data_IF_831781827567
#
_entry.id   IF_831781827567
#
_cell.length_a   1.000
_cell.length_b   1.000
_cell.length_c   1.000
_cell.angle_alpha   90.00
_cell.angle_beta   90.00
_cell.angle_gamma   90.00
#
_symmetry.space_group_name_H-M   'P 1'
#
loop_
_entity.id
_entity.type
_entity.pdbx_description
1 polymer ?
#
# COMPACT_ATOMS: atom_id res chain seq x y z
N UNK A 1 -37.71 61.44 21.17
CA UNK A 1 -36.83 60.27 21.20
C UNK A 1 -37.31 59.48 19.92
N UNK A 2 -36.85 59.20 18.93
CA UNK A 2 -36.77 58.21 17.83
C UNK A 2 -36.41 57.14 18.78
N UNK A 3 -37.81 55.69 18.39
CA UNK A 3 -37.24 54.77 18.76
C UNK A 3 -36.76 53.48 17.95
N UNK A 4 -35.60 52.88 18.08
CA UNK A 4 -34.96 52.56 17.54
C UNK A 4 -35.82 50.92 17.18
N UNK A 5 -35.44 50.95 15.66
CA UNK A 5 -36.16 49.84 14.90
C UNK A 5 -36.42 48.56 15.64
N UNK A 6 -37.92 47.90 15.85
CA UNK A 6 -38.08 46.52 16.92
C UNK A 6 -37.74 44.86 16.19
N UNK A 7 -36.61 45.48 15.52
CA UNK A 7 -36.16 43.86 14.60
C UNK A 7 -34.71 43.57 15.01
N UNK A 8 -34.40 42.80 16.10
CA UNK A 8 -33.20 42.53 16.48
C UNK A 8 -33.19 41.39 15.64
N UNK A 9 -31.82 41.22 14.85
CA UNK A 9 -31.36 40.66 13.71
C UNK A 9 -30.58 39.86 14.61
N UNK A 10 -30.54 38.70 15.04
CA UNK A 10 -29.95 37.42 16.18
C UNK A 10 -29.02 36.73 14.72
N UNK A 11 -27.70 37.54 14.29
CA UNK A 11 -26.56 36.86 13.80
C UNK A 11 -25.50 36.14 14.62
N UNK A 12 -25.58 34.67 14.70
CA UNK A 12 -25.40 34.13 15.63
C UNK A 12 -23.82 33.72 15.14
N UNK A 13 -23.21 33.64 13.88
CA UNK A 13 -22.04 33.18 13.21
C UNK A 13 -22.27 34.22 11.87
N UNK A 14 -21.34 34.98 11.42
CA UNK A 14 -20.69 35.39 10.31
C UNK A 14 -19.57 35.03 9.55
N UNK A 15 -19.05 34.28 9.10
CA UNK A 15 -18.09 34.15 8.20
C UNK A 15 -17.85 34.99 7.28
N UNK A 16 -16.43 35.96 7.56
CA UNK A 16 -16.22 36.26 6.92
C UNK A 16 -14.78 36.40 6.06
N UNK A 17 -14.56 35.93 4.86
CA UNK A 17 -13.42 35.28 4.22
C UNK A 17 -12.27 36.29 3.84
N UNK A 18 -11.82 37.22 4.77
CA UNK A 18 -10.92 38.63 4.36
C UNK A 18 -9.77 37.96 3.73
N UNK A 19 -9.26 37.09 2.61
CA UNK A 19 -8.06 37.04 2.04
C UNK A 19 -6.88 36.91 2.98
N UNK A 20 -6.94 36.88 4.26
CA UNK A 20 -6.20 36.13 4.78
C UNK A 20 -6.26 34.55 5.05
N UNK A 21 -5.62 34.30 4.45
CA UNK A 21 -4.77 33.15 3.83
C UNK A 21 -4.87 32.06 5.21
N UNK A 22 -5.85 31.13 5.76
CA UNK A 22 -5.97 30.36 6.53
C UNK A 22 -4.48 30.36 7.49
N UNK A 23 -4.82 31.17 8.47
CA UNK A 23 -4.05 31.07 9.71
C UNK A 23 -3.21 30.33 10.18
N UNK A 24 -3.84 28.80 10.01
CA UNK A 24 -3.00 27.85 10.33
C UNK A 24 -2.68 26.58 9.36
N UNK A 25 -1.57 26.49 9.32
CA UNK A 25 -0.43 26.14 8.26
C UNK A 25 0.55 24.74 8.40
N UNK A 26 -0.68 23.65 9.44
CA UNK A 26 0.05 22.57 9.89
C UNK A 26 -0.04 21.43 8.57
N UNK A 27 0.96 20.69 8.93
CA UNK A 27 0.95 19.62 7.86
C UNK A 27 0.31 18.38 8.57
N UNK A 28 0.37 18.02 9.76
CA UNK A 28 0.17 17.08 10.25
C UNK A 28 -1.04 17.43 11.57
N UNK A 29 -2.63 17.44 10.80
CA UNK A 29 -3.37 17.98 11.59
C UNK A 29 -3.98 16.61 12.30
N UNK A 30 -3.45 16.76 13.88
CA UNK A 30 -4.33 15.52 14.84
C UNK A 30 -5.25 16.51 15.46
N UNK A 31 -6.13 16.58 15.27
CA UNK A 31 -7.46 17.23 15.68
C UNK A 31 -7.98 17.13 17.13
N UNK A 32 -8.13 17.22 18.64
CA UNK A 32 -8.78 17.27 19.96
C UNK A 32 -10.19 18.00 20.13
N UNK A 33 -10.81 17.36 20.16
CA UNK A 33 -12.46 17.49 20.24
C UNK A 33 -12.42 17.77 21.49
N UNK A 34 -13.19 19.16 22.20
CA UNK A 34 -13.61 19.63 23.21
C UNK A 34 -15.05 19.47 23.43
N UNK A 35 -15.58 18.00 23.42
CA UNK A 35 -16.87 17.84 23.61
C UNK A 35 -17.89 18.83 24.71
N UNK A 36 -17.56 19.17 25.75
CA UNK A 36 -17.99 20.39 26.56
C UNK A 36 -18.05 21.94 26.31
N UNK A 37 -16.96 21.74 26.13
CA UNK A 37 -17.01 23.40 24.82
C UNK A 37 -17.61 23.73 23.24
N UNK A 38 -17.63 22.49 22.92
CA UNK A 38 -17.47 22.16 21.26
C UNK A 38 -16.67 23.10 20.75
N UNK A 39 -15.85 22.29 20.94
CA UNK A 39 -14.40 23.12 20.49
C UNK A 39 -13.36 22.23 19.66
N UNK A 40 -13.01 22.68 18.23
CA UNK A 40 -12.37 21.86 17.69
C UNK A 40 -10.67 22.16 18.02
N UNK A 41 -9.77 21.91 18.79
CA UNK A 41 -8.51 22.23 18.45
C UNK A 41 -7.12 21.60 18.00
N UNK A 42 -6.45 22.11 17.33
CA UNK A 42 -4.99 21.38 16.83
C UNK A 42 -3.96 20.74 18.16
N UNK A 43 -4.06 19.68 17.92
CA UNK A 43 -3.03 19.37 18.92
C UNK A 43 -2.27 19.58 18.70
N UNK A 44 -1.17 20.31 17.31
CA UNK A 44 -0.35 20.33 17.42
C UNK A 44 0.46 22.16 16.86
N UNK A 45 -0.52 22.83 17.15
CA UNK A 45 -0.14 23.62 17.27
C UNK A 45 -1.21 25.10 18.03
N UNK A 46 -2.28 24.04 18.58
CA UNK A 46 -2.90 24.93 19.74
C UNK A 46 -3.97 25.72 19.59
N UNK A 47 -4.47 25.73 17.38
CA UNK A 47 -5.07 26.45 17.47
C UNK A 47 -6.54 26.15 17.36
N UNK A 48 -7.79 26.73 17.61
CA UNK A 48 -9.00 26.52 17.56
C UNK A 48 -9.07 26.31 15.79
N UNK A 49 -9.52 25.41 15.94
CA UNK A 49 -9.94 24.90 14.22
C UNK A 49 -11.73 25.14 13.70
N UNK A 50 -12.24 25.50 12.98
CA UNK A 50 -13.69 25.25 12.52
C UNK A 50 -14.01 23.93 12.81
N UNK A 51 -15.01 23.73 13.28
CA UNK A 51 -15.43 22.50 13.39
C UNK A 51 -15.82 21.91 12.26
N UNK A 52 -16.32 22.48 11.21
CA UNK A 52 -16.71 22.02 9.95
C UNK A 52 -15.51 21.75 8.79
N UNK A 53 -14.39 22.88 8.64
CA UNK A 53 -13.20 22.74 7.85
C UNK A 53 -12.19 21.31 8.60
N UNK A 54 -12.51 21.15 10.06
CA UNK A 54 -11.93 20.01 10.72
C UNK A 54 -12.80 18.62 9.88
N UNK A 55 -13.73 18.41 9.72
CA UNK A 55 -14.73 17.22 9.50
C UNK A 55 -14.64 16.83 7.92
N UNK A 56 -14.18 18.49 7.13
CA UNK A 56 -13.72 18.39 5.86
C UNK A 56 -12.53 17.56 5.50
N UNK A 57 -11.33 17.76 6.60
CA UNK A 57 -10.18 17.25 6.62
C UNK A 57 -10.03 16.22 7.22
N UNK A 58 -10.77 15.82 8.09
CA UNK A 58 -10.79 14.12 8.22
C UNK A 58 -11.60 13.66 7.51
N UNK A 59 -12.49 13.64 6.33
CA UNK A 59 -13.07 12.48 5.72
C UNK A 59 -11.93 12.58 4.14
N UNK A 60 -11.55 14.02 3.78
CA UNK A 60 -10.35 13.90 2.89
C UNK A 60 -8.81 12.56 3.08
N UNK A 61 -8.92 12.92 4.89
CA UNK A 61 -7.75 12.17 4.82
C UNK A 61 -8.22 10.53 5.05
N UNK A 62 -9.24 10.78 5.36
CA UNK A 62 -10.37 9.21 5.35
C UNK A 62 -10.35 8.17 4.08
N UNK A 63 -10.77 9.41 3.18
CA UNK A 63 -10.55 9.07 1.35
C UNK A 63 -9.37 8.13 1.06
N UNK A 64 -7.97 9.07 1.52
CA UNK A 64 -6.77 8.77 0.83
C UNK A 64 -6.26 7.46 1.76
N UNK A 65 -6.33 7.16 3.26
CA UNK A 65 -6.16 6.15 3.58
C UNK A 65 -6.64 5.03 2.99
N UNK A 66 -8.24 4.98 3.02
CA UNK A 66 -9.22 3.79 2.66
C UNK A 66 -8.39 3.45 0.70
N UNK A 67 -8.32 4.42 0.10
CA UNK A 67 -7.40 4.44 -1.14
C UNK A 67 -6.27 3.72 -0.74
N UNK A 68 -5.17 3.99 -0.35
CA UNK A 68 -4.09 3.41 -0.10
C UNK A 68 -4.64 2.36 0.22
N UNK A 69 -4.93 1.98 1.33
CA UNK A 69 -5.28 0.35 2.16
C UNK A 69 -5.86 -0.59 0.78
N UNK A 70 -6.88 -0.19 0.07
CA UNK A 70 -7.40 -0.73 -1.08
C UNK A 70 -5.84 -1.05 -2.38
N UNK A 71 -5.55 -0.32 -2.53
CA UNK A 71 -4.32 -0.77 -3.14
C UNK A 71 -3.00 -1.68 -2.38
N UNK A 72 -2.69 -1.42 -1.48
CA UNK A 72 -1.96 -2.59 -1.16
C UNK A 72 -2.63 -3.62 -1.01
N UNK A 73 -4.28 -3.84 -0.68
CA UNK A 73 -5.06 -5.38 -0.75
C UNK A 73 -4.99 -5.49 -2.36
N UNK A 74 -4.91 -4.65 -3.31
CA UNK A 74 -4.60 -5.41 -4.77
C UNK A 74 -3.28 -5.79 -5.11
N UNK A 75 -2.30 -5.36 -4.55
CA UNK A 75 -0.81 -5.31 -4.54
C UNK A 75 -0.76 -6.65 -4.08
N UNK A 76 -1.33 -7.08 -2.96
CA UNK A 76 -0.93 -8.25 -2.16
C UNK A 76 -2.10 -9.47 -3.19
N UNK A 77 -3.10 -9.27 -3.56
CA UNK A 77 -4.04 -10.45 -4.35
C UNK A 77 -2.69 -10.76 -5.44
N UNK A 78 -2.15 -9.33 -6.23
CA UNK A 78 -1.44 -9.64 -7.33
C UNK A 78 -0.04 -10.37 -6.67
N UNK A 79 0.09 -10.47 -6.09
CA UNK A 79 1.81 -10.95 -5.23
C UNK A 79 1.28 -12.42 -4.88
N UNK A 80 0.07 -12.77 -4.23
CA UNK A 80 -0.20 -13.96 -3.80
C UNK A 80 -0.79 -15.07 -5.29
N UNK A 81 -1.26 -14.17 -6.10
CA UNK A 81 -1.73 -14.96 -7.57
C UNK A 81 -0.27 -15.23 -8.55
N UNK A 82 0.85 -14.23 -8.12
CA UNK A 82 1.95 -14.49 -8.73
C UNK A 82 2.36 -16.03 -8.13
N UNK A 83 2.94 -16.80 -9.07
CA UNK A 83 3.68 -18.35 -8.94
C UNK A 83 4.73 -17.99 -9.62
N UNK A 84 5.88 -17.87 -9.52
CA UNK A 84 6.98 -17.76 -10.23
C UNK A 84 7.01 -19.16 -11.18
N UNK A 85 7.47 -20.18 -9.98
CA UNK A 85 7.35 -21.53 -10.46
C UNK A 85 6.60 -22.18 -11.59
N UNK A 86 5.31 -21.95 -11.82
CA UNK A 86 4.34 -22.44 -12.77
C UNK A 86 4.49 -21.89 -13.78
N UNK A 87 4.81 -20.21 -13.61
CA UNK A 87 5.36 -20.04 -14.90
C UNK A 87 6.66 -20.60 -15.84
N UNK A 88 7.52 -20.92 -14.74
CA UNK A 88 8.79 -21.87 -15.28
C UNK A 88 8.09 -22.93 -15.94
N UNK A 89 7.26 -23.72 -15.48
CA UNK A 89 6.77 -25.04 -15.45
C UNK A 89 5.90 -24.85 -17.00
N UNK A 90 5.30 -23.90 -17.20
CA UNK A 90 4.21 -23.75 -18.41
C UNK A 90 5.41 -23.14 -19.58
N UNK A 91 6.26 -23.00 -19.36
CA UNK A 91 7.24 -22.09 -20.63
C UNK A 91 8.04 -23.67 -20.99
N UNK A 92 8.69 -24.34 -19.80
CA UNK A 92 9.06 -26.15 -20.40
C UNK A 92 7.87 -26.47 -21.24
N UNK A 93 7.00 -26.53 -20.21
CA UNK A 93 5.74 -27.75 -21.19
C UNK A 93 5.60 -27.12 -23.10
N UNK A 94 5.56 -25.36 -23.22
CA UNK A 94 5.53 -25.05 -24.59
C UNK A 94 6.50 -25.75 -25.22
N UNK A 95 8.08 -25.47 -24.39
CA UNK A 95 9.17 -25.63 -25.22
C UNK A 95 9.15 -27.40 -25.78
N UNK A 96 8.89 -27.98 -24.56
CA UNK A 96 8.66 -29.38 -24.75
C UNK A 96 7.71 -30.32 -25.58
N UNK A 97 6.34 -29.67 -25.78
CA UNK A 97 5.22 -30.28 -26.59
C UNK A 97 5.84 -30.23 -28.17
N UNK A 98 6.52 -29.27 -28.30
CA UNK A 98 6.77 -29.73 -29.99
C UNK A 98 7.47 -30.97 -30.11
N UNK A 99 8.37 -31.23 -29.26
CA UNK A 99 9.42 -32.48 -29.22
C UNK A 99 10.35 -32.24 -30.01
N UNK A 100 11.16 -30.94 -30.15
CA UNK A 100 12.09 -30.67 -31.13
C UNK A 100 13.75 -30.47 -30.39
N UNK A 101 13.73 -30.27 -28.98
CA UNK A 101 14.08 -29.90 -28.35
C UNK A 101 13.83 -30.24 -26.81
N UNK A 102 14.87 -30.84 -26.22
CA UNK A 102 14.92 -31.43 -24.70
C UNK A 102 15.65 -30.52 -24.21
N UNK A 103 15.15 -30.42 -22.66
CA UNK A 103 16.29 -29.42 -21.22
C UNK A 103 17.07 -30.13 -21.53
N UNK A 104 18.60 -29.64 -20.87
CA UNK A 104 19.52 -30.13 -20.45
C UNK A 104 19.60 -29.72 -19.14
N UNK A 105 20.28 -30.72 -18.19
CA UNK A 105 20.65 -30.65 -16.67
C UNK A 105 21.46 -29.48 -16.67
N UNK A 106 21.30 -28.28 -16.03
CA UNK A 106 22.28 -27.24 -15.63
C UNK A 106 23.64 -27.31 -15.07
N UNK A 107 24.11 -28.84 -14.67
CA UNK A 107 25.09 -29.41 -14.03
C UNK A 107 25.93 -30.23 -14.15
N UNK A 108 25.52 -31.58 -15.36
CA UNK A 108 26.04 -32.48 -16.21
C UNK A 108 25.74 -32.19 -17.45
N UNK A 109 25.10 -31.10 -18.14
CA UNK A 109 24.79 -30.70 -19.39
C UNK A 109 24.07 -32.10 -20.04
N UNK A 110 24.11 -32.93 -19.54
CA UNK A 110 23.18 -34.42 -20.02
C UNK A 110 21.65 -34.41 -20.73
N UNK A 111 21.21 -34.27 -21.56
CA UNK A 111 19.24 -33.68 -22.10
C UNK A 111 18.86 -35.21 -21.69
N UNK A 112 17.97 -34.38 -21.21
CA UNK A 112 16.64 -35.68 -20.45
C UNK A 112 15.65 -35.51 -20.48
N UNK A 113 14.56 -36.25 -20.49
CA UNK A 113 13.32 -36.68 -21.02
C UNK A 113 12.67 -36.04 -19.54
N UNK A 114 11.45 -35.34 -19.85
CA UNK A 114 10.47 -34.90 -18.53
C UNK A 114 9.99 -36.21 -18.05
N UNK A 115 9.75 -37.35 -18.54
CA UNK A 115 9.46 -38.38 -17.96
C UNK A 115 9.86 -39.03 -16.93
N UNK A 116 11.18 -39.05 -16.98
CA UNK A 116 12.43 -39.02 -15.92
C UNK A 116 12.43 -38.41 -14.61
N UNK A 117 11.34 -37.12 -14.31
CA UNK A 117 11.58 -36.34 -13.03
C UNK A 117 10.52 -36.80 -12.12
N UNK A 118 10.68 -38.43 -12.16
CA UNK A 118 9.90 -38.96 -10.91
C UNK A 118 10.06 -38.87 -9.06
N UNK A 119 11.14 -38.64 -9.23
CA UNK A 119 11.65 -39.08 -7.91
C UNK A 119 11.71 -37.74 -7.18
N UNK A 120 11.55 -37.56 -5.99
CA UNK A 120 11.80 -36.29 -5.30
C UNK A 120 12.90 -35.69 -3.89
N UNK A 121 13.37 -35.28 -4.13
CA UNK A 121 14.67 -35.38 -2.83
C UNK A 121 14.27 -33.90 -2.00
N UNK A 122 14.53 -33.83 -0.95
CA UNK A 122 13.91 -33.08 0.48
C UNK A 122 14.70 -31.22 0.48
N UNK A 123 13.90 -30.34 0.35
CA UNK A 123 14.11 -29.31 -0.33
C UNK A 123 15.62 -28.76 0.44
N UNK A 124 16.37 -28.80 1.92
CA UNK A 124 17.38 -28.72 3.19
C UNK A 124 18.63 -29.79 2.35
N UNK A 125 18.37 -31.13 1.99
CA UNK A 125 19.08 -31.93 1.17
C UNK A 125 19.58 -31.21 0.15
N UNK A 126 18.67 -30.70 -0.67
CA UNK A 126 18.98 -29.87 -2.18
C UNK A 126 19.99 -28.55 -2.25
N UNK A 127 19.31 -27.82 -0.99
CA UNK A 127 19.61 -26.51 -0.70
C UNK A 127 21.19 -26.82 -0.13
N UNK A 128 21.39 -27.65 0.61
CA UNK A 128 23.13 -27.98 0.75
C UNK A 128 24.02 -28.81 0.18
N UNK A 129 23.39 -29.24 -1.00
CA UNK A 129 24.10 -29.83 -2.35
C UNK A 129 24.53 -28.63 -3.46
N UNK A 130 23.61 -27.19 -3.38
CA UNK A 130 23.34 -26.52 -4.44
C UNK A 130 24.32 -25.59 -3.73
N UNK A 131 24.32 -24.92 -2.44
CA UNK A 131 25.31 -24.25 -1.86
C UNK A 131 27.58 -24.76 -1.74
N UNK A 132 26.90 -26.25 -1.90
CA UNK A 132 28.30 -26.77 -2.08
C UNK A 132 28.59 -26.66 -3.53
N UNK A 133 28.17 -27.25 -4.17
CA UNK A 133 28.17 -26.86 -5.63
C UNK A 133 28.71 -25.70 -6.19
N UNK A 134 28.15 -24.37 -5.69
CA UNK A 134 28.17 -23.15 -5.51
C UNK A 134 29.70 -22.55 -5.40
N UNK A 135 29.93 -22.93 -4.02
CA UNK A 135 31.08 -22.72 -3.57
C UNK A 135 32.59 -23.56 -4.34
N UNK A 136 32.49 -24.66 -4.95
CA UNK A 136 33.71 -25.43 -5.51
C UNK A 136 33.87 -24.71 -7.13
N UNK A 137 32.86 -23.71 -7.41
CA UNK A 137 32.83 -23.38 -8.93
C UNK A 137 32.80 -21.84 -9.16
N UNK A 138 32.63 -21.26 -7.58
CA UNK A 138 33.18 -19.60 -7.85
C UNK A 138 34.55 -19.30 -7.43
N UNK A 139 35.34 -20.42 -6.79
CA UNK A 139 36.54 -20.17 -6.54
C UNK A 139 37.89 -20.78 -7.50
N UNK A 140 36.92 -21.33 -8.77
CA UNK A 140 37.73 -21.19 -10.44
C UNK A 140 37.43 -20.01 -10.95
#
# INVERSE_FOLDING_TARGET
MKELPNKIIGLDQIYINRGIGKIYKCKNRKFVLDTTNKRVTCHSCGSVVNPYDAIVDLSIQHEEFNRQVERLLEQKKQLTAYKPHLRIIKSLEKSYRGRKMLPYCPRCSEPFYLEELTHWMGISYVERRIEKWKEQNQTK
#
